data_IF_732379612188
#
_entry.id   IF_732379612188
#
_cell.length_a   1.000
_cell.length_b   1.000
_cell.length_c   1.000
_cell.angle_alpha   90.00
_cell.angle_beta   90.00
_cell.angle_gamma   90.00
#
_symmetry.space_group_name_H-M   'P 1'
#
loop_
_entity.id
_entity.type
_entity.pdbx_description
1 polymer ?
#
# COMPACT_ATOMS: atom_id res chain seq x y z
N UNK A 1 2.39 -3.57 -15.31
CA UNK A 1 1.63 -2.21 -14.68
C UNK A 1 1.05 -2.57 -13.21
N UNK A 2 2.29 -2.43 -12.14
CA UNK A 2 1.79 -2.65 -11.29
C UNK A 2 2.30 -1.19 -10.37
N UNK A 3 0.85 -0.29 -9.89
CA UNK A 3 0.53 1.37 -9.73
C UNK A 3 0.12 0.90 -8.06
N UNK A 4 1.44 1.64 -7.36
CA UNK A 4 1.29 1.50 -6.22
C UNK A 4 1.30 3.43 -5.53
N UNK A 5 -0.13 3.67 -5.19
CA UNK A 5 -0.23 5.00 -4.52
C UNK A 5 -0.45 5.00 -3.21
N UNK A 6 0.30 6.15 -2.85
CA UNK A 6 0.69 5.96 -1.52
C UNK A 6 0.20 7.38 -1.03
N UNK A 7 -0.83 7.49 -0.16
CA UNK A 7 -1.90 8.38 -0.01
C UNK A 7 -1.59 9.03 1.51
N UNK A 8 -2.19 10.21 2.29
CA UNK A 8 -2.88 10.14 3.07
C UNK A 8 -3.76 10.47 3.24
N UNK A 9 -4.46 9.63 4.38
CA UNK A 9 -6.37 9.39 4.64
C UNK A 9 -6.67 10.27 4.94
N UNK A 10 -7.97 10.53 4.20
CA UNK A 10 -8.42 12.43 3.85
C UNK A 10 -8.10 13.92 3.46
N UNK A 11 -6.74 13.66 3.02
CA UNK A 11 -6.15 14.58 1.47
C UNK A 11 -6.42 14.31 0.27
N UNK A 12 -6.08 13.10 -0.28
CA UNK A 12 -5.84 12.38 -1.14
C UNK A 12 -7.09 11.85 -1.76
N UNK A 13 -8.01 11.88 -1.59
CA UNK A 13 -9.32 11.51 -2.28
C UNK A 13 -9.58 11.32 -3.62
N UNK A 14 -9.52 12.69 -4.24
CA UNK A 14 -9.61 12.98 -5.51
C UNK A 14 -8.70 12.02 -6.31
N UNK A 15 -7.76 12.10 -6.09
CA UNK A 15 -6.37 11.49 -6.78
C UNK A 15 -6.65 10.01 -6.65
N UNK A 16 -7.14 9.41 -5.25
CA UNK A 16 -7.12 7.86 -5.44
C UNK A 16 -8.42 7.18 -6.30
N UNK A 17 -9.90 8.33 -6.11
CA UNK A 17 -10.97 8.04 -6.97
C UNK A 17 -10.65 7.88 -8.88
N UNK A 18 -9.68 9.06 -8.93
CA UNK A 18 -9.42 9.06 -10.26
C UNK A 18 -8.32 8.28 -10.75
N UNK A 19 -7.36 7.78 -9.80
CA UNK A 19 -6.54 6.58 -10.82
C UNK A 19 -6.93 5.43 -10.75
N UNK A 20 -7.90 5.25 -9.97
CA UNK A 20 -8.86 3.81 -9.82
C UNK A 20 -9.65 3.65 -10.93
N UNK A 21 -10.52 5.12 -11.11
CA UNK A 21 -10.97 5.03 -12.13
C UNK A 21 -10.17 5.53 -13.59
N UNK A 22 -9.28 5.58 -13.93
CA UNK A 22 -8.38 5.57 -15.16
C UNK A 22 -7.69 3.97 -14.90
N UNK A 23 -7.47 3.65 -14.22
CA UNK A 23 -6.80 1.47 -13.85
C UNK A 23 -8.01 0.98 -14.23
N UNK A 24 -9.53 1.28 -14.28
CA UNK A 24 -10.11 0.46 -14.05
C UNK A 24 -10.77 0.93 -15.94
N UNK A 25 -10.37 1.88 -16.52
CA UNK A 25 -10.72 2.25 -17.76
C UNK A 25 -9.77 1.47 -18.97
N UNK A 26 -8.57 2.02 -18.57
CA UNK A 26 -7.27 0.82 -18.98
C UNK A 26 -7.49 -0.64 -18.83
N UNK A 27 -8.11 -1.32 -17.64
CA UNK A 27 -8.44 -2.82 -17.92
C UNK A 27 -9.44 -2.69 -18.79
N UNK A 28 -10.48 -2.12 -18.57
CA UNK A 28 -11.84 -1.95 -19.89
C UNK A 28 -10.86 -2.38 -20.98
N UNK A 29 -9.68 -1.45 -22.08
CA UNK A 29 -9.54 -1.59 -22.88
C UNK A 29 -7.98 -2.59 -23.36
N UNK A 30 -7.98 -2.95 -21.86
CA UNK A 30 -6.21 -4.14 -22.01
C UNK A 30 -7.15 -5.38 -22.16
N UNK A 31 -7.01 -6.27 -23.23
CA UNK A 31 -7.06 -7.89 -23.26
C UNK A 31 -6.85 -8.23 -22.00
N UNK A 32 -5.55 -8.35 -21.31
CA UNK A 32 -5.59 -9.21 -20.30
C UNK A 32 -5.59 -8.17 -18.89
N UNK A 33 -6.61 -8.14 -18.61
CA UNK A 33 -6.97 -7.39 -17.23
C UNK A 33 -6.31 -7.47 -16.34
N UNK A 34 -5.42 -8.81 -16.07
CA UNK A 34 -4.42 -9.11 -14.90
C UNK A 34 -3.55 -8.59 -14.59
N UNK A 35 -2.47 -8.05 -16.05
CA UNK A 35 -0.99 -7.45 -16.37
C UNK A 35 -1.55 -5.93 -15.54
N UNK A 36 -2.64 -5.33 -14.99
CA UNK A 36 -3.06 -4.26 -14.55
C UNK A 36 -3.13 -4.34 -13.09
N UNK A 37 -2.66 -3.62 -12.46
CA UNK A 37 -2.80 -4.41 -10.68
C UNK A 37 -2.44 -2.16 -10.02
N UNK A 38 -3.57 -2.02 -9.15
CA UNK A 38 -3.35 -0.59 -8.34
C UNK A 38 -3.57 -1.44 -7.18
N UNK A 39 -2.20 -0.52 -6.32
CA UNK A 39 -2.14 -0.83 -4.97
C UNK A 39 -2.10 0.03 -4.07
N UNK A 40 -3.25 0.62 -3.06
CA UNK A 40 -3.75 1.89 -2.66
C UNK A 40 -3.16 1.69 -1.09
N UNK A 41 -2.03 2.38 -0.99
CA UNK A 41 -1.85 1.82 0.86
C UNK A 41 -1.99 3.71 1.44
N UNK A 42 -3.08 3.35 2.15
CA UNK A 42 -3.78 4.70 3.12
C UNK A 42 -2.68 4.49 4.49
N UNK A 43 -2.49 6.12 4.70
CA UNK A 43 -1.60 6.58 5.80
C UNK A 43 -1.64 7.36 6.27
N UNK A 44 -2.08 7.08 7.92
CA UNK A 44 -3.10 8.16 8.78
C UNK A 44 -1.79 9.28 8.51
N UNK A 45 -2.41 10.84 8.61
CA UNK A 45 -1.20 11.84 8.72
C UNK A 45 -0.03 11.80 10.08
N UNK A 46 -0.41 11.41 10.93
CA UNK A 46 0.58 11.31 11.99
C UNK A 46 1.20 10.44 11.57
N UNK A 47 1.34 9.02 11.16
CA UNK A 47 2.07 8.01 10.53
C UNK A 47 3.03 8.82 9.20
N UNK A 48 1.92 9.40 7.92
CA UNK A 48 3.35 10.21 7.41
C UNK A 48 4.20 11.13 8.01
N UNK A 49 3.77 11.56 8.64
CA UNK A 49 4.90 12.68 9.37
C UNK A 49 5.78 12.38 10.23
N UNK A 50 5.52 10.66 10.56
CA UNK A 50 6.55 10.09 11.70
C UNK A 50 7.66 9.11 10.39
N UNK A 51 6.55 8.26 9.93
CA UNK A 51 7.71 7.80 8.19
C UNK A 51 7.97 8.76 7.60
N UNK A 52 8.29 10.17 7.11
CA UNK A 52 9.27 11.03 6.85
C UNK A 52 10.05 11.64 7.48
N UNK A 53 10.09 11.32 8.83
CA UNK A 53 11.09 11.75 10.09
C UNK A 53 11.94 10.57 9.86
N UNK A 54 11.81 9.30 9.64
CA UNK A 54 12.28 8.48 9.61
C UNK A 54 13.12 7.46 8.68
N UNK A 55 12.47 8.35 6.91
CA UNK A 55 13.08 7.78 6.27
C UNK A 55 14.87 9.01 5.86
N UNK A 56 15.60 9.67 6.44
CA UNK A 56 16.87 9.75 7.18
C UNK A 56 17.12 8.59 7.99
N UNK A 57 16.35 7.83 8.59
CA UNK A 57 17.11 7.10 9.87
C UNK A 57 17.50 5.53 9.31
N UNK A 58 18.31 4.72 9.41
CA UNK A 58 18.66 3.63 9.33
C UNK A 58 17.57 2.67 9.88
N UNK A 59 17.19 1.63 8.87
CA UNK A 59 16.36 0.88 8.96
C UNK A 59 15.97 -0.12 10.29
N UNK A 60 16.76 -0.17 11.27
CA UNK A 60 17.16 -0.58 12.56
C UNK A 60 16.58 0.22 13.65
N UNK A 61 16.58 1.18 13.14
CA UNK A 61 16.02 2.40 14.34
C UNK A 61 14.36 2.41 13.81
N UNK A 62 13.83 1.93 12.76
CA UNK A 62 12.10 2.38 12.18
C UNK A 62 11.31 1.00 13.46
N UNK A 63 10.71 1.24 13.51
CA UNK A 63 9.41 0.50 14.11
C UNK A 63 8.83 -0.97 13.66
N UNK A 64 8.82 -1.76 14.22
CA UNK A 64 8.43 -3.18 12.90
C UNK A 64 7.19 -3.02 12.07
N UNK A 65 5.98 -2.44 12.39
CA UNK A 65 5.21 -1.50 12.01
C UNK A 65 5.21 -0.68 10.42
N UNK A 66 6.23 0.36 10.79
CA UNK A 66 6.59 1.24 9.39
C UNK A 66 7.67 0.95 8.63
N UNK A 67 8.19 -0.23 9.48
CA UNK A 67 9.87 -0.36 8.70
C UNK A 67 9.72 -1.48 7.33
N UNK A 68 8.39 -1.96 6.97
CA UNK A 68 8.18 -2.84 5.49
C UNK A 68 7.73 -1.37 4.60
N UNK A 69 7.55 -0.46 5.11
CA UNK A 69 6.88 1.16 4.20
C UNK A 69 7.50 1.46 3.89
N UNK A 70 8.76 2.08 5.08
CA UNK A 70 9.95 2.91 4.60
C UNK A 70 11.08 1.95 4.28
N UNK A 71 11.30 0.67 4.01
CA UNK A 71 12.03 -0.12 3.33
C UNK A 71 11.62 0.26 1.51
N UNK A 72 9.82 0.55 1.23
CA UNK A 72 9.68 0.39 0.11
C UNK A 72 9.84 1.59 0.00
N UNK A 73 9.88 2.65 0.28
CA UNK A 73 9.40 4.33 -0.08
C UNK A 73 11.20 4.86 -0.01
N UNK A 74 12.27 4.09 0.44
CA UNK A 74 13.38 4.06 0.47
C UNK A 74 14.02 3.54 -0.61
N UNK A 75 13.73 2.27 -1.16
CA UNK A 75 14.04 1.40 -2.84
C UNK A 75 13.01 2.66 -3.71
N UNK A 76 12.03 3.35 -3.70
CA UNK A 76 11.74 3.72 -4.50
C UNK A 76 12.06 5.57 -4.78
N UNK A 77 13.45 5.91 -3.77
CA UNK A 77 13.51 6.84 -3.31
C UNK A 77 12.07 8.00 -3.49
N UNK A 78 10.92 7.66 -2.54
CA UNK A 78 10.35 8.33 -2.11
C UNK A 78 10.24 9.37 -0.92
N UNK A 79 10.35 10.82 -0.77
CA UNK A 79 10.76 11.48 -0.11
C UNK A 79 9.02 11.75 1.26
N UNK A 80 8.05 12.42 0.00
CA UNK A 80 6.88 12.99 0.58
C UNK A 80 5.94 12.13 0.26
N UNK A 81 4.56 12.46 0.88
CA UNK A 81 3.29 11.88 0.83
C UNK A 81 2.31 13.41 -0.22
N UNK A 82 1.29 13.08 -0.74
CA UNK A 82 1.15 11.44 -1.65
C UNK A 82 2.40 11.39 -2.30
N UNK A 83 2.28 10.00 -3.11
CA UNK A 83 3.60 9.56 -4.33
C UNK A 83 2.48 8.42 -4.63
N UNK A 84 2.98 8.97 -6.18
CA UNK A 84 2.64 7.30 -6.82
C UNK A 84 3.83 6.92 -7.78
N UNK A 85 3.93 5.63 -7.76
CA UNK A 85 5.33 4.62 -8.03
C UNK A 85 4.52 4.03 -9.03
N UNK A 86 5.15 3.56 -10.64
CA UNK A 86 4.32 2.71 -11.36
C UNK A 86 5.41 1.42 -11.68
N UNK A 87 5.59 0.57 -11.74
CA UNK A 87 6.29 -1.04 -11.82
C UNK A 87 7.84 -0.46 -11.86
N UNK A 88 7.55 0.15 -9.82
CA UNK A 88 9.54 0.38 -9.19
C UNK A 88 9.46 1.79 -9.70
N UNK A 89 9.09 2.59 -10.49
CA UNK A 89 9.68 3.74 -10.52
C UNK A 89 8.81 5.29 -10.23
N UNK A 90 9.17 6.09 -9.51
CA UNK A 90 8.10 7.33 -8.99
C UNK A 90 8.00 8.44 -10.11
N UNK A 91 6.64 8.33 -10.45
CA UNK A 91 6.30 9.36 -11.21
C UNK A 91 5.77 10.37 -10.77
N UNK A 92 5.02 10.19 -9.54
CA UNK A 92 4.59 11.86 -8.52
C UNK A 92 5.17 11.73 -7.03
N UNK A 93 5.33 13.11 -6.78
CA UNK A 93 5.32 12.72 -5.26
C UNK A 93 5.18 14.61 -4.63
N UNK A 94 5.03 14.71 -3.59
CA UNK A 94 4.65 15.57 -3.22
C UNK A 94 3.12 16.56 -3.40
N UNK A 95 2.68 16.31 -4.29
CA UNK A 95 1.68 16.94 -4.90
C UNK A 95 0.08 15.73 -4.86
N UNK A 96 -1.08 16.87 -4.75
CA UNK A 96 -2.22 16.09 -5.28
C UNK A 96 -2.63 16.27 -6.65
N UNK A 97 -1.64 17.18 -7.23
CA UNK A 97 -1.81 16.74 -9.05
C UNK A 97 -2.00 15.40 -9.42
N UNK A 98 -3.40 15.05 -9.78
CA UNK A 98 -4.52 14.35 -10.72
C UNK A 98 -4.40 14.37 -11.93
N UNK A 99 -3.96 15.48 -12.51
CA UNK A 99 -3.91 15.61 -14.24
C UNK A 99 -2.32 14.66 -14.65
N UNK A 100 -1.22 15.42 -13.79
CA UNK A 100 -0.07 14.75 -13.77
C UNK A 100 0.02 13.41 -13.27
N UNK A 101 -0.57 12.79 -12.25
CA UNK A 101 -0.86 11.50 -11.82
C UNK A 101 -1.48 10.50 -13.25
N UNK A 102 -2.58 10.82 -13.55
CA UNK A 102 -3.65 10.38 -14.56
C UNK A 102 -2.68 10.35 -15.66
N UNK A 103 -1.61 11.88 -16.45
CA UNK A 103 -1.18 11.43 -17.88
C UNK A 103 0.19 10.69 -17.55
N UNK A 104 0.78 10.23 -16.42
CA UNK A 104 1.90 9.51 -16.06
C UNK A 104 1.90 7.76 -16.16
N UNK A 105 0.40 7.56 -15.62
CA UNK A 105 -0.31 6.14 -15.65
C UNK A 105 -1.21 5.90 -17.39
N UNK A 106 -1.15 6.74 -17.86
CA UNK A 106 -1.51 6.66 -19.36
C UNK A 106 -0.61 6.44 -20.36
N UNK A 107 0.63 7.01 -20.15
CA UNK A 107 1.59 7.39 -21.01
C UNK A 107 2.31 5.83 -20.48
N UNK A 108 2.39 5.53 -18.99
CA UNK A 108 2.93 3.81 -19.00
C UNK A 108 2.30 3.00 -19.19
N UNK A 109 0.59 3.22 -19.43
CA UNK A 109 0.03 2.13 -20.16
C UNK A 109 0.14 1.88 -21.79
N UNK A 110 0.34 3.11 -22.32
CA UNK A 110 0.12 3.20 -24.05
C UNK A 110 1.81 2.56 -24.05
N UNK A 111 2.64 2.84 -23.39
CA UNK A 111 4.11 2.04 -23.06
C UNK A 111 4.15 0.75 -23.34
N UNK A 112 3.35 0.05 -22.02
CA UNK A 112 3.12 -1.24 -21.73
C UNK A 112 2.26 -2.25 -22.89
N UNK A 113 1.44 -1.86 -23.08
CA UNK A 113 0.40 -1.98 -23.87
C UNK A 113 0.23 -2.39 -25.09
N UNK A 114 0.63 -0.50 -25.52
CA UNK A 114 0.89 -0.32 -27.09
C UNK A 114 -0.93 0.47 -27.73
N UNK A 115 -1.38 0.99 -26.16
CA UNK A 115 -2.74 0.90 -26.66
C UNK A 115 -3.01 2.91 -26.53
N UNK A 116 -3.33 3.48 -27.84
CA UNK A 116 -3.53 4.88 -27.75
C UNK A 116 -4.30 5.34 -26.82
N UNK A 117 -4.39 5.72 -25.36
CA UNK A 117 -5.19 5.97 -24.28
C UNK A 117 -5.11 7.39 -24.34
N UNK A 118 -5.24 8.25 -25.08
CA UNK A 118 -5.49 9.79 -25.29
C UNK A 118 -5.88 10.32 -26.54
N UNK A 119 -6.32 11.73 -26.92
CA UNK A 119 -5.86 11.64 -28.41
C UNK A 119 -5.15 12.35 -29.09
N UNK A 120 -4.12 12.21 -28.16
CA UNK A 120 -2.69 12.28 -29.18
C UNK A 120 -2.48 10.78 -29.97
N UNK A 121 -2.90 10.34 -30.86
CA UNK A 121 -2.08 10.30 -32.28
C UNK A 121 -1.36 10.72 -33.07
N UNK A 122 -0.45 10.20 -33.65
CA UNK A 122 0.26 11.39 -34.08
C UNK A 122 1.75 12.08 -33.90
N UNK A 123 2.24 11.82 -32.55
CA UNK A 123 3.61 12.50 -32.67
C UNK A 123 4.71 11.28 -32.17
N UNK A 124 5.18 10.63 -33.45
CA UNK A 124 6.12 9.63 -33.64
C UNK A 124 6.88 10.31 -34.35
N UNK A 125 8.48 10.97 -33.53
CA UNK A 125 9.27 11.33 -34.42
C UNK A 125 9.98 10.76 -35.18
N UNK A 126 9.79 10.59 -36.79
CA UNK A 126 10.85 10.19 -38.00
C UNK A 126 11.95 10.42 -37.48
N UNK A 127 13.25 10.02 -37.91
CA UNK A 127 14.25 10.23 -38.38
C UNK A 127 14.81 11.31 -39.90
N UNK A 128 15.51 12.14 -39.96
CA UNK A 128 15.55 13.35 -40.40
C UNK A 128 16.01 12.95 -42.07
N UNK A 129 15.54 13.30 -43.34
CA UNK A 129 16.13 13.88 -44.71
C UNK A 129 16.23 15.19 -44.93
N UNK A 130 17.05 15.61 -45.93
CA UNK A 130 17.65 17.27 -45.71
C UNK A 130 16.56 17.71 -46.62
N UNK A 131 17.05 19.18 -46.96
CA UNK A 131 15.95 19.88 -47.85
C UNK A 131 16.53 20.27 -48.71
N UNK A 132 15.83 21.15 -49.71
CA UNK A 132 16.15 22.31 -49.65
C UNK A 132 15.37 23.46 -49.49
N UNK A 133 15.50 24.86 -49.62
CA UNK A 133 14.91 25.96 -48.94
C UNK A 133 13.93 26.55 -50.58
N UNK A 134 12.61 27.35 -50.09
CA UNK A 134 12.32 28.28 -50.51
C UNK A 134 11.62 28.97 -49.66
N UNK A 135 10.72 30.06 -49.49
CA UNK A 135 11.23 31.29 -49.12
C UNK A 135 10.78 32.48 -48.99
N UNK A 136 11.32 33.07 -48.35
CA UNK A 136 10.83 34.43 -47.90
C UNK A 136 9.13 34.80 -46.73
N UNK A 137 9.00 35.72 -46.58
CA UNK A 137 8.13 36.32 -45.79
C UNK A 137 7.20 37.68 -45.47
N UNK A 138 6.59 38.30 -44.56
CA UNK A 138 5.25 37.90 -44.73
C UNK A 138 4.48 39.61 -44.81
N UNK A 139 2.74 39.56 -44.52
CA UNK A 139 2.01 40.59 -44.98
C UNK A 139 1.33 40.45 -43.29
N UNK A 140 1.68 42.06 -42.65
CA UNK A 140 0.78 42.50 -41.64
C UNK A 140 0.04 43.47 -42.35
N UNK A 141 -0.77 44.52 -41.48
CA UNK A 141 -1.65 44.33 -39.97
C UNK A 141 -3.18 44.24 -39.93
N UNK A 142 -3.79 44.14 -38.96
CA UNK A 142 -5.42 44.87 -38.91
C UNK A 142 -5.30 46.16 -38.33
N UNK A 143 -6.29 46.80 -38.57
CA UNK A 143 -6.95 48.54 -38.51
C UNK A 143 -7.11 48.75 -36.70
N UNK A 144 -7.05 50.02 -36.56
CA UNK A 144 -7.12 50.68 -35.27
C UNK A 144 -8.89 51.47 -35.48
N UNK A 145 -9.70 51.44 -34.46
CA UNK A 145 -10.50 52.35 -34.10
C UNK A 145 -10.43 52.44 -32.87
N UNK A 146 -11.05 53.92 -32.47
CA UNK A 146 -10.88 54.52 -30.71
C UNK A 146 -12.33 54.69 -30.28
N UNK A 147 -11.94 54.72 -28.65
CA UNK A 147 -12.74 55.52 -28.10
C UNK A 147 -12.34 56.93 -27.61
N UNK A 148 -13.42 57.58 -27.25
CA UNK A 148 -13.84 57.50 -25.70
C UNK A 148 -15.05 58.43 -25.24
N UNK A 149 -15.93 59.11 -24.47
CA UNK A 149 -15.56 59.01 -22.50
C UNK A 149 -16.86 57.89 -22.25
N UNK A 150 -16.90 58.24 -20.30
CA UNK A 150 -16.89 58.76 -19.56
C UNK A 150 -16.72 57.65 -18.46
N UNK A 151 -16.81 57.86 -16.68
CA UNK A 151 -16.09 59.45 -16.05
C UNK A 151 -15.69 58.46 -14.40
N UNK A 152 -15.50 59.20 -13.66
CA UNK A 152 -14.69 58.64 -12.64
C UNK A 152 -14.87 58.71 -10.72
N UNK A 153 -14.71 59.12 -9.90
CA UNK A 153 -14.88 57.66 -8.60
C UNK A 153 -15.48 57.91 -7.24
N UNK A 154 -15.43 57.91 -6.00
CA UNK A 154 -14.01 57.62 -5.27
C UNK A 154 -13.94 56.26 -4.36
N UNK A 155 -12.40 56.05 -4.08
CA UNK A 155 -12.13 55.78 -2.64
C UNK A 155 -12.79 54.21 -1.60
N UNK A 156 -11.67 54.12 -0.69
CA UNK A 156 -11.87 53.00 -0.37
C UNK A 156 -12.21 52.97 1.05
N UNK A 157 -12.21 51.42 1.93
CA UNK A 157 -11.15 51.12 2.53
C UNK A 157 -10.79 49.58 2.41
N UNK A 158 -9.93 49.00 3.69
CA UNK A 158 -9.37 48.81 4.15
C UNK A 158 -8.31 48.24 4.70
N UNK A 159 -6.97 48.40 5.19
CA UNK A 159 -5.83 47.68 5.13
C UNK A 159 -5.65 47.02 6.84
N UNK A 160 -4.83 45.87 6.58
CA UNK A 160 -4.79 45.15 8.30
C UNK A 160 -5.14 45.03 9.55
N UNK A 161 -5.37 44.20 9.77
CA UNK A 161 -5.20 43.13 11.68
C UNK A 161 -5.18 41.77 11.58
N UNK A 162 -4.02 41.29 12.41
CA UNK A 162 -4.30 40.09 12.39
C UNK A 162 -5.04 39.85 14.10
N UNK A 163 -6.07 39.28 14.08
CA UNK A 163 -7.11 39.19 15.46
C UNK A 163 -6.25 37.70 16.19
N UNK A 164 -5.69 38.33 17.27
CA UNK A 164 -4.67 37.52 18.27
C UNK A 164 -6.37 36.91 19.51
N UNK A 165 -6.96 36.40 19.38
CA UNK A 165 -8.22 35.64 19.88
C UNK A 165 -7.47 35.14 21.03
N UNK A 166 -7.26 35.28 22.18
CA UNK A 166 -6.94 34.54 23.72
C UNK A 166 -7.34 33.61 23.82
N UNK A 167 -7.88 32.21 23.44
CA UNK A 167 -8.47 31.24 23.78
C UNK A 167 -7.34 30.73 24.72
N UNK A 168 -7.00 30.88 26.09
CA UNK A 168 -6.46 30.52 27.33
C UNK A 168 -7.60 29.00 27.52
N UNK A 169 -7.33 27.36 27.32
CA UNK A 169 -7.81 26.68 27.89
C UNK A 169 -7.45 26.79 29.32
N UNK A 170 -8.52 26.88 30.33
CA UNK A 170 -8.34 26.81 31.81
C UNK A 170 -7.82 25.34 31.76
N UNK A 171 -6.85 25.17 32.84
CA UNK A 171 -6.03 24.45 33.15
C UNK A 171 -7.43 23.26 33.78
N UNK A 172 -7.61 22.27 33.33
CA UNK A 172 -8.49 21.18 34.33
C UNK A 172 -7.48 20.51 35.36
N UNK A 173 -8.37 20.77 36.09
CA UNK A 173 -7.69 19.78 37.68
C UNK A 173 -7.00 18.95 37.10
N UNK A 174 -5.86 17.73 36.87
CA UNK A 174 -5.05 17.09 37.09
C UNK A 174 -5.45 15.90 37.76
N UNK A 175 -6.92 15.53 37.45
CA UNK A 175 -7.33 14.22 38.15
C UNK A 175 -6.17 13.06 38.13
N UNK A 176 -5.71 13.26 39.33
CA UNK A 176 -4.50 11.86 39.24
C UNK A 176 -4.94 10.34 39.35
N UNK A 177 -4.00 10.18 38.05
CA UNK A 177 -4.63 8.73 37.53
C UNK A 177 -4.57 7.50 38.78
N UNK A 178 -5.78 6.60 39.07
CA UNK A 178 -5.95 5.83 40.23
C UNK A 178 -4.67 5.18 40.18
N UNK A 179 -3.70 4.88 41.23
CA UNK A 179 -2.07 4.39 41.55
C UNK A 179 -2.43 2.74 41.18
N UNK A 180 -1.12 2.42 39.97
CA UNK A 180 -1.59 1.46 38.87
C UNK A 180 -1.57 0.15 40.09
N UNK A 181 -2.32 -1.01 39.48
CA UNK A 181 -2.48 -2.26 40.35
C UNK A 181 -1.00 -2.56 41.13
N UNK A 182 -0.85 -3.11 41.89
CA UNK A 182 0.07 -3.49 42.75
C UNK A 182 1.08 -4.58 41.74
N UNK A 183 1.83 -4.33 41.08
CA UNK A 183 2.98 -5.58 40.74
C UNK A 183 3.44 -6.83 40.68
N UNK A 184 2.04 -7.87 40.06
CA UNK A 184 2.73 -9.01 40.58
C UNK A 184 4.32 -9.39 40.88
N UNK A 185 4.63 -10.39 41.87
CA UNK A 185 6.06 -10.48 42.17
C UNK A 185 6.43 -11.07 41.14
N UNK A 186 7.99 -10.71 40.77
CA UNK A 186 8.37 -11.23 39.77
C UNK A 186 8.78 -12.63 40.15
N UNK A 187 8.26 -13.42 38.89
CA UNK A 187 8.42 -15.08 38.69
C UNK A 187 9.86 -15.08 39.36
N UNK A 188 9.63 -16.13 40.54
CA UNK A 188 11.24 -16.43 41.04
C UNK A 188 11.98 -17.02 39.47
N UNK A 189 13.36 -16.66 39.59
CA UNK A 189 13.45 -18.07 38.55
C UNK A 189 14.03 -19.12 39.09
N UNK A 190 12.84 -19.86 38.56
CA UNK A 190 12.52 -21.59 38.76
C UNK A 190 13.82 -21.88 38.26
N UNK A 191 14.37 -22.32 38.84
CA UNK A 191 15.91 -22.74 39.47
C UNK A 191 16.14 -24.29 37.90
N UNK A 192 16.78 -23.85 36.86
CA UNK A 192 16.37 -24.83 35.86
C UNK A 192 17.18 -26.74 36.14
N UNK A 193 16.34 -27.34 36.43
CA UNK A 193 17.34 -28.79 36.61
C UNK A 193 18.59 -28.31 35.63
N UNK A 194 19.48 -29.13 36.15
CA UNK A 194 20.74 -29.38 35.31
C UNK A 194 20.84 -30.33 34.16
N UNK A 195 21.47 -29.58 33.21
CA UNK A 195 21.38 -30.34 31.60
C UNK A 195 21.42 -32.18 31.84
N UNK A 196 20.87 -32.70 31.83
CA UNK A 196 21.15 -34.65 31.92
C UNK A 196 22.22 -34.66 30.63
N UNK A 197 22.74 -35.27 30.92
CA UNK A 197 23.74 -35.97 30.10
C UNK A 197 22.85 -36.85 29.11
N UNK A 198 23.46 -36.54 28.11
CA UNK A 198 23.05 -37.91 26.79
C UNK A 198 23.64 -38.77 27.35
N UNK A 199 23.02 -39.87 27.41
CA UNK A 199 23.49 -41.38 27.48
C UNK A 199 24.84 -41.85 26.72
N UNK A 200 25.45 -42.82 27.00
CA UNK A 200 26.08 -43.04 25.73
C UNK A 200 26.08 -43.99 24.64
N UNK A 201 26.71 -43.60 23.46
CA UNK A 201 26.33 -44.34 22.11
C UNK A 201 26.65 -45.37 22.26
N UNK A 202 25.70 -46.65 21.70
CA UNK A 202 25.85 -47.90 21.94
C UNK A 202 27.15 -48.40 20.47
N UNK A 203 27.89 -49.39 20.19
CA UNK A 203 28.85 -49.60 19.79
C UNK A 203 28.21 -49.83 18.25
N UNK A 204 28.75 -49.75 16.94
CA UNK A 204 28.44 -50.20 15.36
C UNK A 204 28.22 -51.42 15.71
N UNK A 205 27.48 -52.48 15.06
CA UNK A 205 27.13 -53.66 15.04
C UNK A 205 28.00 -53.62 13.49
N UNK A 206 28.36 -54.89 13.38
CA UNK A 206 28.83 -55.58 11.90
C UNK A 206 27.78 -55.23 10.91
N UNK A 207 27.92 -55.06 10.16
CA UNK A 207 26.84 -55.19 9.19
C UNK A 207 26.72 -56.45 7.63
N UNK A 208 25.64 -57.08 7.94
CA UNK A 208 25.67 -58.48 6.95
C UNK A 208 25.69 -57.77 5.80
N UNK A 209 26.17 -58.60 5.16
CA UNK A 209 25.60 -57.62 3.24
C UNK A 209 24.56 -58.33 2.97
N UNK A 210 23.20 -57.88 2.98
CA UNK A 210 22.44 -58.31 2.07
C UNK A 210 22.76 -58.32 0.86
N UNK A 211 21.82 -59.27 -0.11
CA UNK A 211 22.20 -59.60 -1.94
C UNK A 211 21.27 -58.61 -1.89
N UNK A 212 20.97 -58.01 -3.18
CA UNK A 212 20.27 -56.69 -3.66
C UNK A 212 19.32 -57.23 -3.87
N UNK A 213 17.87 -56.56 -3.79
CA UNK A 213 16.96 -56.72 -3.34
C UNK A 213 16.52 -55.90 -4.94
N UNK A 214 15.28 -56.10 -5.72
CA UNK A 214 14.78 -55.70 -6.77
C UNK A 214 14.15 -54.53 -6.35
N UNK A 215 13.80 -53.63 -7.60
CA UNK A 215 13.30 -52.09 -7.24
C UNK A 215 12.19 -52.11 -6.89
N UNK A 216 11.68 -51.18 -5.82
CA UNK A 216 10.55 -51.13 -5.47
C UNK A 216 9.08 -50.31 -6.47
N UNK A 217 8.00 -51.23 -6.16
CA UNK A 217 6.87 -50.55 -7.17
C UNK A 217 6.56 -49.24 -6.90
N UNK A 218 6.56 -48.62 -8.67
CA UNK A 218 6.26 -46.76 -8.41
C UNK A 218 5.28 -46.62 -7.80
N UNK A 219 5.10 -45.39 -6.75
CA UNK A 219 3.53 -44.84 -6.33
C UNK A 219 2.62 -44.85 -7.33
N UNK A 220 1.70 -45.85 -7.65
CA UNK A 220 0.00 -44.95 -8.20
C UNK A 220 -0.20 -43.85 -8.42
N UNK A 221 -0.30 -43.10 -9.70
CA UNK A 221 -0.50 -41.45 -9.78
C UNK A 221 -2.27 -41.45 -9.14
N UNK A 222 -2.12 -40.54 -8.08
CA UNK A 222 -3.36 -40.22 -7.31
C UNK A 222 -4.33 -39.28 -9.02
N UNK A 223 -5.36 -39.67 -8.79
CA UNK A 223 -5.50 -38.69 -9.75
C UNK A 223 -5.95 -36.91 -9.23
N UNK A 224 -5.03 -36.03 -9.58
CA UNK A 224 -4.81 -34.42 -9.59
C UNK A 224 -5.96 -34.11 -9.63
N UNK A 225 -7.26 -34.11 -8.97
CA UNK A 225 -8.30 -33.36 -9.04
C UNK A 225 -7.97 -32.15 -9.05
N UNK A 226 -8.44 -30.90 -10.09
CA UNK A 226 -8.04 -29.28 -10.65
C UNK A 226 -8.31 -28.55 -9.77
N UNK A 227 -7.34 -28.29 -8.90
CA UNK A 227 -6.73 -27.19 -8.11
C UNK A 227 -6.99 -26.36 -8.30
N UNK A 228 -8.71 -26.03 -8.05
CA UNK A 228 -9.54 -24.59 -8.54
C UNK A 228 -8.73 -23.11 -7.79
N UNK A 229 -8.50 -22.07 -8.03
CA UNK A 229 -8.37 -21.23 -7.18
C UNK A 229 -8.79 -20.85 -6.19
N UNK A 230 -8.31 -20.71 -5.22
CA UNK A 230 -9.24 -20.67 -3.91
C UNK A 230 -9.46 -18.92 -4.37
N UNK A 231 -10.41 -18.80 -4.31
CA UNK A 231 -11.26 -17.50 -4.06
C UNK A 231 -11.19 -16.86 -2.64
N UNK A 232 -10.30 -16.38 -1.64
CA UNK A 232 -10.11 -16.75 -1.09
C UNK A 232 -10.51 -15.18 -0.69
N UNK A 233 -12.06 -14.26 -0.49
CA UNK A 233 -12.63 -12.96 0.04
C UNK A 233 -12.93 -12.91 1.13
N UNK A 234 -11.67 -12.21 2.07
CA UNK A 234 -11.75 -11.73 3.18
C UNK A 234 -12.43 -10.16 3.09
N UNK A 235 -13.69 -10.54 3.82
CA UNK A 235 -14.42 -9.28 4.83
C UNK A 235 -13.63 -9.19 5.66
N UNK A 236 -12.73 -7.70 5.42
CA UNK A 236 -12.08 -7.63 6.61
C UNK A 236 -13.39 -6.77 7.77
N UNK A 237 -14.46 -7.57 8.34
CA UNK A 237 -15.22 -7.26 9.56
C UNK A 237 -14.68 -6.33 10.96
N UNK A 238 -14.71 -5.47 11.16
CA UNK A 238 -14.35 -4.74 12.43
C UNK A 238 -15.43 -5.39 13.66
N UNK A 239 -14.74 -6.14 14.25
CA UNK A 239 -15.97 -6.85 15.39
C UNK A 239 -15.68 -7.75 15.64
N UNK A 240 -15.87 -8.42 16.92
CA UNK A 240 -15.89 -9.70 17.07
C UNK A 240 -17.54 -10.45 15.96
N UNK A 241 -16.95 -11.45 15.32
CA UNK A 241 -17.26 -11.59 13.97
C UNK A 241 -18.74 -12.59 14.05
N UNK A 242 -19.82 -13.26 13.42
CA UNK A 242 -20.87 -13.59 13.86
C UNK A 242 -20.38 -15.00 13.52
N UNK A 243 -19.62 -15.51 12.34
CA UNK A 243 -18.97 -16.42 11.79
C UNK A 243 -17.56 -16.71 11.49
N UNK A 244 -16.78 -17.25 12.19
CA UNK A 244 -15.59 -17.72 12.02
C UNK A 244 -15.09 -17.47 10.18
N UNK A 245 -15.85 -18.23 9.20
CA UNK A 245 -15.32 -17.78 7.58
C UNK A 245 -15.52 -16.00 7.65
N UNK A 246 -15.99 -15.67 8.16
CA UNK A 246 -16.26 -13.97 7.78
C UNK A 246 -14.77 -13.41 8.65
N UNK A 247 -14.07 -14.40 9.63
CA UNK A 247 -12.69 -13.90 9.99
C UNK A 247 -11.29 -13.96 9.60
N UNK A 248 -11.04 -12.67 9.39
CA UNK A 248 -9.21 -12.84 8.61
C UNK A 248 -8.56 -13.40 9.28
N UNK A 249 -8.91 -13.90 10.77
CA UNK A 249 -8.03 -14.80 12.02
C UNK A 249 -8.46 -16.02 11.79
N UNK A 250 -9.29 -16.89 10.42
CA UNK A 250 -9.61 -18.15 10.89
C UNK A 250 -9.35 -19.11 9.13
N UNK A 251 -7.95 -20.50 9.53
CA UNK A 251 -7.75 -20.94 8.24
C UNK A 251 -9.12 -21.92 8.10
N UNK A 252 -9.85 -21.64 7.00
CA UNK A 252 -11.06 -22.41 6.48
C UNK A 252 -10.49 -23.75 6.51
N UNK A 253 -8.92 -23.82 5.52
CA UNK A 253 -8.41 -25.44 5.39
C UNK A 253 -8.20 -26.17 6.84
N UNK A 254 -7.32 -25.34 7.83
CA UNK A 254 -7.13 -25.62 9.45
C UNK A 254 -7.95 -25.86 10.38
N UNK A 255 -9.12 -25.67 10.13
CA UNK A 255 -10.03 -25.22 11.11
C UNK A 255 -9.62 -24.22 12.18
N UNK A 256 -9.02 -23.76 12.25
CA UNK A 256 -7.85 -22.77 13.33
C UNK A 256 -8.47 -21.48 13.45
N UNK A 257 -8.38 -20.66 14.41
CA UNK A 257 -7.97 -19.32 14.71
C UNK A 257 -6.85 -19.16 15.03
N UNK A 258 -6.22 -18.49 14.17
CA UNK A 258 -4.67 -17.56 14.32
C UNK A 258 -5.13 -16.70 15.56
N UNK A 259 -5.66 -16.07 15.87
CA UNK A 259 -5.61 -15.30 17.09
C UNK A 259 -5.46 -15.79 18.41
N UNK A 260 -6.19 -16.86 18.52
CA UNK A 260 -6.33 -17.23 19.76
C UNK A 260 -5.23 -18.54 19.80
N UNK A 261 -5.01 -18.92 18.47
CA UNK A 261 -4.46 -20.07 18.21
C UNK A 261 -4.64 -21.60 18.49
N UNK A 262 -6.29 -21.44 18.98
CA UNK A 262 -7.16 -22.78 19.30
C UNK A 262 -7.84 -23.73 17.78
N UNK A 263 -8.42 -24.46 18.12
CA UNK A 263 -9.29 -25.41 17.63
C UNK A 263 -10.26 -24.68 17.37
N UNK A 264 -11.40 -24.72 16.01
CA UNK A 264 -12.40 -24.25 16.18
C UNK A 264 -13.34 -25.65 15.42
N UNK A 265 -14.28 -26.20 16.07
CA UNK A 265 -14.85 -26.79 16.39
C UNK A 265 -16.27 -26.85 15.23
N UNK A 266 -16.50 -25.69 15.37
CA UNK A 266 -17.92 -25.14 14.84
C UNK A 266 -17.89 -23.76 14.28
N UNK A 267 -17.61 -23.32 12.82
CA UNK A 267 -17.28 -21.72 12.88
C UNK A 267 -18.33 -21.01 12.90
N UNK A 268 -19.76 -21.47 12.78
CA UNK A 268 -21.24 -20.88 13.21
C UNK A 268 -20.95 -20.48 14.70
N UNK A 269 -20.14 -20.71 15.67
CA UNK A 269 -19.89 -20.59 16.72
C UNK A 269 -18.69 -19.68 17.41
N UNK A 270 -18.09 -19.25 17.06
CA UNK A 270 -16.81 -18.65 16.79
C UNK A 270 -16.07 -18.23 18.47
N UNK A 271 -15.16 -18.85 19.12
CA UNK A 271 -15.02 -18.80 20.19
C UNK A 271 -14.76 -17.67 20.94
N UNK A 272 -14.73 -16.76 20.03
CA UNK A 272 -14.16 -15.37 20.36
C UNK A 272 -15.12 -14.65 21.07
N UNK A 273 -16.68 -14.91 20.94
CA UNK A 273 -17.95 -14.80 21.52
C UNK A 273 -18.17 -15.35 22.26
N UNK A 274 -17.85 -16.61 22.84
CA UNK A 274 -18.04 -17.14 24.24
C UNK A 274 -17.23 -17.22 25.33
N UNK A 275 -16.04 -15.93 24.98
CA UNK A 275 -15.01 -15.79 26.23
C UNK A 275 -15.35 -14.60 26.58
N UNK A 276 -17.02 -15.01 27.53
CA UNK A 276 -17.81 -13.41 28.03
C UNK A 276 -18.84 -13.79 28.59
N UNK A 277 -18.35 -14.67 29.54
CA UNK A 277 -19.20 -15.12 30.88
C UNK A 277 -18.61 -14.88 31.91
#
# INVERSE_FOLDING_TARGET
MYVELFVISGKSQELEESLKKAIEEIRSKVERRDRVRLATVKIRQDAADQVVKMLDQPVERIPPHFRSLVTILKRYNVTSFPAVVIDGQKVLEGNDDVAKALDAVYRRASEEFGISLGPLALTQPAPPKPAPETGLAPPPPQPEARPPPVAPPPSPPSEVKPLAEVIKPAPRPVEAPPPPPPTPPPPQPEARPPPVAPPPTPPPLPVPQQPALPPPPQPEAIPQVPRAPARVSVRIVLGRPSDCRECAYFGETTSRCYLFSLQVADPARPPCRNVGG
#
